data_IF_590342979731
#
_entry.id   IF_590342979731
#
_cell.length_a   1.000
_cell.length_b   1.000
_cell.length_c   1.000
_cell.angle_alpha   90.00
_cell.angle_beta   90.00
_cell.angle_gamma   90.00
#
_symmetry.space_group_name_H-M   'P 1'
#
loop_
_entity.id
_entity.type
_entity.pdbx_description
1 polymer ?
#
# COMPACT_ATOMS: atom_id res chain seq x y z
N UNK A 1 -1.52 13.38 -5.96
CA UNK A 1 -1.31 12.28 -6.99
C UNK A 1 -0.62 12.47 -8.29
N UNK A 2 -1.44 13.40 -8.94
CA UNK A 2 -1.65 13.80 -10.52
C UNK A 2 -0.06 14.31 -10.59
N UNK A 3 0.56 15.26 -9.58
CA UNK A 3 1.99 16.23 -9.67
C UNK A 3 3.51 14.97 -9.79
N UNK A 4 3.24 13.91 -8.96
CA UNK A 4 3.99 12.77 -8.41
C UNK A 4 3.84 11.52 -9.29
N UNK A 5 2.74 11.30 -10.24
CA UNK A 5 2.82 11.27 -11.51
C UNK A 5 3.67 10.94 -12.42
N UNK A 6 3.38 12.94 -13.12
CA UNK A 6 3.49 13.37 -14.09
C UNK A 6 5.07 13.23 -13.99
N UNK A 7 5.47 13.47 -12.27
CA UNK A 7 7.01 13.75 -12.78
C UNK A 7 7.58 12.33 -12.61
N UNK A 8 7.64 11.29 -12.29
CA UNK A 8 7.72 9.87 -12.79
C UNK A 8 7.76 9.32 -13.93
N UNK A 9 6.86 10.04 -15.17
CA UNK A 9 6.37 9.94 -16.44
C UNK A 9 7.47 10.48 -17.20
N UNK A 10 7.67 11.73 -16.53
CA UNK A 10 8.30 12.65 -17.79
C UNK A 10 9.97 12.32 -16.85
N UNK A 11 10.34 11.87 -16.24
CA UNK A 11 11.74 11.04 -15.62
C UNK A 11 11.75 9.29 -16.12
N UNK A 12 10.66 9.19 -17.00
CA UNK A 12 11.02 7.71 -17.05
C UNK A 12 11.18 6.87 -15.96
N UNK A 13 10.14 7.01 -15.26
CA UNK A 13 10.89 6.06 -14.27
C UNK A 13 9.19 5.81 -13.94
N UNK A 14 9.45 4.65 -13.08
CA UNK A 14 7.78 3.64 -12.52
C UNK A 14 6.95 4.08 -11.36
N UNK A 15 5.85 3.52 -11.45
CA UNK A 15 5.14 4.07 -10.23
C UNK A 15 4.59 3.05 -9.99
N UNK A 16 4.91 2.73 -9.04
CA UNK A 16 4.18 1.82 -7.89
C UNK A 16 3.28 2.05 -6.86
N UNK A 17 2.17 1.06 -6.94
CA UNK A 17 1.02 1.19 -6.15
C UNK A 17 1.04 0.12 -5.34
N UNK A 18 1.19 0.47 -4.35
CA UNK A 18 1.17 -0.40 -2.84
C UNK A 18 -0.27 -0.84 -2.05
N UNK A 19 -0.47 -1.60 -1.60
CA UNK A 19 -1.35 -1.79 -0.38
C UNK A 19 -2.66 -2.92 -0.21
N UNK A 20 -3.35 -2.57 0.37
CA UNK A 20 -4.43 -3.61 0.82
C UNK A 20 -5.47 -3.83 -0.48
N UNK A 21 -5.22 -4.82 -1.15
CA UNK A 21 -6.42 -5.13 -2.31
C UNK A 21 -7.59 -5.80 -1.80
N UNK A 22 -8.79 -5.45 -1.95
CA UNK A 22 -10.49 -5.99 -1.83
C UNK A 22 -11.29 -4.86 -1.53
N UNK A 23 -12.27 -5.36 -1.16
CA UNK A 23 -13.98 -4.22 -1.08
C UNK A 23 -14.18 -4.25 0.30
N UNK A 24 -13.30 -4.65 1.23
CA UNK A 24 -13.59 -4.57 2.91
C UNK A 24 -13.80 -2.84 3.54
N UNK A 25 -13.43 -1.97 3.25
CA UNK A 25 -12.90 -0.76 3.26
C UNK A 25 -13.02 -0.28 4.51
N UNK A 26 -11.99 -1.10 5.67
CA UNK A 26 -11.66 -0.80 6.51
C UNK A 26 -10.03 0.36 6.07
N UNK A 27 -9.13 -0.65 5.39
CA UNK A 27 -7.78 0.05 5.67
C UNK A 27 -7.43 0.81 3.85
N UNK A 28 -8.15 0.03 2.86
CA UNK A 28 -8.25 0.18 1.71
C UNK A 28 -9.82 -0.16 0.52
N UNK A 29 -10.06 0.45 -0.90
CA UNK A 29 -10.94 -0.36 -1.26
C UNK A 29 -10.75 0.03 -3.02
N UNK A 30 -10.88 -1.28 -3.58
CA UNK A 30 -10.16 -1.80 -4.50
C UNK A 30 -10.96 -0.72 -5.77
N UNK A 31 -12.10 0.16 -5.45
CA UNK A 31 -12.25 1.30 -6.38
C UNK A 31 -11.08 2.26 -6.49
N UNK A 32 -10.86 2.48 -5.26
CA UNK A 32 -9.68 3.52 -5.46
C UNK A 32 -8.21 3.01 -6.30
N UNK A 33 -7.93 1.76 -6.09
CA UNK A 33 -6.91 1.13 -7.47
C UNK A 33 -7.55 1.73 -8.39
N UNK A 34 -8.35 1.39 -8.61
CA UNK A 34 -9.22 0.87 -10.16
C UNK A 34 -9.12 2.75 -10.91
N UNK A 35 -9.56 3.90 -10.15
CA UNK A 35 -9.39 4.97 -10.36
C UNK A 35 -7.99 5.44 -10.45
N UNK A 36 -7.05 4.80 -9.60
CA UNK A 36 -5.37 5.36 -9.63
C UNK A 36 -5.09 4.55 -11.17
N UNK A 37 -5.37 3.38 -11.15
CA UNK A 37 -5.42 3.10 -12.18
C UNK A 37 -5.50 3.96 -13.99
N UNK A 38 -6.93 4.58 -13.84
CA UNK A 38 -7.47 4.70 -15.23
C UNK A 38 -6.34 6.39 -15.33
N UNK A 39 -6.28 6.67 -13.98
CA UNK A 39 -5.42 8.15 -13.93
C UNK A 39 -4.03 7.83 -14.75
N UNK A 40 -3.78 6.93 -14.01
CA UNK A 40 -2.10 6.50 -14.56
C UNK A 40 -1.94 6.18 -16.20
N UNK A 41 -3.42 5.35 -16.56
CA UNK A 41 -3.61 5.07 -18.02
C UNK A 41 -3.57 6.59 -18.52
N UNK A 42 -4.78 6.99 -18.32
CA UNK A 42 -5.12 8.94 -19.01
C UNK A 42 -3.89 9.61 -19.06
N UNK A 43 -2.98 9.84 -17.87
CA UNK A 43 -1.10 10.36 -18.00
C UNK A 43 -0.46 10.01 -19.19
N UNK A 44 -0.70 8.48 -19.54
CA UNK A 44 0.39 7.89 -20.12
C UNK A 44 1.42 7.44 -20.01
N UNK A 45 1.17 7.19 -18.31
CA UNK A 45 2.09 5.89 -17.56
C UNK A 45 2.58 4.89 -18.82
N UNK A 46 3.75 4.37 -18.40
CA UNK A 46 4.15 2.97 -18.95
C UNK A 46 4.31 1.64 -18.03
N UNK A 47 5.19 2.18 -17.15
CA UNK A 47 5.76 1.43 -15.92
C UNK A 47 5.28 1.54 -15.01
N UNK A 48 3.86 0.84 -15.25
CA UNK A 48 3.28 0.64 -13.17
C UNK A 48 3.25 -0.84 -12.95
N UNK A 49 3.35 -0.78 -11.33
CA UNK A 49 3.52 -1.82 -10.75
C UNK A 49 2.69 -2.04 -9.74
N UNK A 50 2.30 -3.47 -9.43
CA UNK A 50 1.45 -3.67 -8.47
C UNK A 50 2.01 -3.87 -6.75
N UNK A 51 2.01 -3.74 -5.92
CA UNK A 51 2.29 -4.53 -4.84
C UNK A 51 1.27 -4.42 -3.87
N UNK A 52 0.99 -6.06 -4.10
CA UNK A 52 -0.84 -5.89 -3.80
C UNK A 52 -0.66 -6.94 -2.34
N UNK A 53 -1.37 -6.18 -1.20
CA UNK A 53 -1.63 -7.05 0.18
C UNK A 53 -2.67 -7.42 0.48
N UNK A 54 -2.69 -9.02 0.53
CA UNK A 54 -4.05 -8.94 0.80
C UNK A 54 -4.47 -9.26 2.27
N UNK A 55 -5.80 -9.33 2.50
CA UNK A 55 -6.25 -9.02 3.83
C UNK A 55 -6.60 -10.23 4.27
N UNK A 56 -7.61 -10.67 4.56
CA UNK A 56 -8.20 -12.39 5.32
C UNK A 56 -8.91 -12.14 6.47
N UNK A 57 -8.88 -10.89 6.71
CA UNK A 57 -9.37 -10.43 8.48
C UNK A 57 -10.47 -9.50 8.36
N UNK A 58 -10.32 -8.56 7.50
CA UNK A 58 -11.29 -7.69 7.55
C UNK A 58 -12.37 -7.78 6.06
N UNK A 59 -12.24 -9.10 5.41
CA UNK A 59 -12.99 -9.97 4.51
C UNK A 59 -12.65 -11.35 4.97
N UNK A 60 -13.49 -12.34 3.72
CA UNK A 60 -13.35 -13.33 4.33
C UNK A 60 -11.85 -14.22 3.77
N UNK A 61 -11.14 -14.87 4.81
CA UNK A 61 -9.63 -15.58 4.42
C UNK A 61 -9.11 -15.86 3.19
N UNK A 62 -10.24 -16.57 2.46
CA UNK A 62 -9.83 -16.83 1.00
C UNK A 62 -10.60 -15.86 -0.18
N UNK A 63 -10.85 -14.81 -0.08
CA UNK A 63 -11.68 -13.67 -0.92
C UNK A 63 -10.54 -13.05 -1.87
N UNK A 64 -8.86 -12.94 -1.48
CA UNK A 64 -8.36 -12.22 -1.87
C UNK A 64 -7.81 -13.22 -3.69
N UNK A 65 -7.95 -14.52 -3.89
CA UNK A 65 -8.21 -14.81 -4.91
C UNK A 65 -9.29 -14.09 -5.58
N UNK A 66 -10.15 -13.69 -5.49
CA UNK A 66 -11.22 -12.87 -6.37
C UNK A 66 -10.96 -11.91 -6.56
N UNK A 67 -9.99 -10.86 -5.14
CA UNK A 67 -9.99 -9.42 -5.81
C UNK A 67 -8.57 -9.76 -6.76
N UNK A 68 -7.57 -10.52 -6.39
CA UNK A 68 -6.25 -10.10 -7.28
C UNK A 68 -6.94 -10.92 -8.86
N UNK A 69 -7.71 -11.14 -9.31
CA UNK A 69 -8.33 -11.77 -10.38
C UNK A 69 -8.67 -10.40 -11.15
N UNK A 70 -9.87 -9.98 -10.57
CA UNK A 70 -10.70 -8.52 -10.55
C UNK A 70 -9.63 -7.37 -10.77
N UNK A 71 -8.43 -7.07 -10.20
CA UNK A 71 -7.29 -6.39 -10.05
C UNK A 71 -6.78 -6.50 -11.62
N UNK A 72 -6.58 -8.14 -11.84
CA UNK A 72 -5.94 -8.37 -13.16
C UNK A 72 -6.74 -7.99 -14.29
N UNK A 73 -8.08 -8.42 -14.20
CA UNK A 73 -8.86 -8.13 -15.73
C UNK A 73 -9.28 -6.48 -15.57
N UNK A 74 -8.77 -5.49 -14.58
CA UNK A 74 -8.75 -4.22 -14.95
C UNK A 74 -7.33 -3.68 -15.76
N UNK A 75 -6.77 -4.06 -15.01
CA UNK A 75 -4.91 -4.11 -16.07
C UNK A 75 -5.09 -5.03 -17.14
N UNK A 76 -5.75 -5.96 -17.57
CA UNK A 76 -5.79 -5.96 -18.71
C UNK A 76 -6.44 -4.96 -19.71
N UNK A 77 -8.19 -4.99 -19.76
CA UNK A 77 -8.84 -4.07 -19.77
C UNK A 77 -8.26 -2.87 -20.04
N UNK A 78 -7.65 -1.84 -19.03
CA UNK A 78 -6.52 -0.49 -19.36
C UNK A 78 -5.54 -1.19 -20.51
N UNK A 79 -4.89 -2.18 -20.23
CA UNK A 79 -3.65 -2.44 -21.12
C UNK A 79 -2.66 -1.72 -20.82
N UNK A 80 -2.27 -1.44 -19.34
CA UNK A 80 -1.40 -1.35 -18.76
C UNK A 80 -1.04 -2.13 -17.09
N UNK A 81 0.31 -2.03 -16.56
CA UNK A 81 0.60 -2.40 -15.12
C UNK A 81 0.73 -3.70 -14.98
N UNK A 82 1.50 -4.26 -13.87
CA UNK A 82 1.85 -5.69 -13.41
C UNK A 82 1.40 -5.72 -12.17
N UNK A 83 0.88 -7.02 -11.53
CA UNK A 83 1.49 -7.55 -10.55
C UNK A 83 2.70 -7.75 -9.87
N UNK A 84 3.28 -6.95 -9.70
CA UNK A 84 4.67 -7.38 -8.93
C UNK A 84 5.04 -8.24 -7.81
N UNK A 85 4.14 -7.79 -6.85
CA UNK A 85 4.42 -9.21 -5.66
C UNK A 85 3.07 -9.33 -5.39
N UNK A 86 2.77 -9.89 -4.12
CA UNK A 86 1.58 -10.31 -3.39
C UNK A 86 2.13 -10.57 -2.09
N UNK A 87 1.16 -10.36 -0.89
CA UNK A 87 1.97 -11.03 0.44
C UNK A 87 0.51 -10.30 1.34
N UNK A 88 0.74 -10.93 1.95
CA UNK A 88 -0.65 -11.24 3.42
C UNK A 88 -0.41 -10.09 4.24
N UNK A 89 -1.09 -9.31 4.97
CA UNK A 89 -1.05 -8.26 5.88
C UNK A 89 -0.54 -8.51 6.72
N UNK A 90 -0.25 -9.73 7.59
CA UNK A 90 0.75 -9.98 8.28
C UNK A 90 2.00 -9.75 8.10
N UNK A 91 2.26 -9.64 7.15
CA UNK A 91 4.21 -9.02 6.69
C UNK A 91 4.17 -7.79 6.43
N UNK A 92 3.21 -7.18 5.86
CA UNK A 92 3.61 -5.35 5.20
C UNK A 92 2.12 -4.54 5.85
N UNK A 93 1.57 -4.67 6.89
CA UNK A 93 0.94 -4.12 7.36
C UNK A 93 0.82 -4.46 9.11
N UNK A 94 1.73 -4.64 9.79
CA UNK A 94 2.26 -4.74 11.00
C UNK A 94 2.58 -3.69 11.67
N UNK A 95 2.02 -3.39 12.83
CA UNK A 95 1.95 -1.96 13.98
C UNK A 95 2.59 -2.13 15.18
N UNK A 96 3.11 -3.32 15.18
CA UNK A 96 3.75 -3.60 16.76
C UNK A 96 5.01 -3.61 16.57
N UNK A 97 5.63 -3.69 15.85
CA UNK A 97 7.84 -3.50 15.48
C UNK A 97 7.82 -4.68 15.05
N UNK A 98 7.28 -5.47 14.59
CA UNK A 98 7.65 -6.59 14.44
C UNK A 98 8.12 -6.78 13.09
N UNK A 99 9.48 -5.91 13.04
CA UNK A 99 10.31 -5.52 12.09
C UNK A 99 10.72 -7.09 10.82
N UNK A 100 10.79 -8.37 11.87
CA UNK A 100 11.16 -9.41 11.17
C UNK A 100 10.15 -9.73 10.24
N UNK A 101 8.83 -9.30 9.95
CA UNK A 101 7.65 -9.68 9.13
C UNK A 101 7.87 -8.54 8.16
N UNK A 102 7.74 -7.09 8.42
CA UNK A 102 8.06 -6.19 7.54
C UNK A 102 8.91 -6.26 6.94
N UNK A 103 10.32 -6.89 6.89
CA UNK A 103 11.77 -6.81 6.02
C UNK A 103 11.27 -7.74 5.35
N UNK A 104 10.86 -8.78 5.38
CA UNK A 104 10.20 -10.07 4.36
C UNK A 104 9.31 -9.39 3.12
N UNK A 105 8.49 -8.59 3.46
CA UNK A 105 7.42 -7.61 2.43
C UNK A 105 8.68 -6.60 1.81
N UNK A 106 9.56 -5.64 2.64
CA UNK A 106 10.39 -4.87 1.96
C UNK A 106 11.08 -5.82 0.98
N UNK A 107 11.95 -6.83 1.28
CA UNK A 107 12.59 -7.54 0.36
C UNK A 107 11.80 -7.66 -0.81
N UNK A 108 10.42 -8.43 -1.07
CA UNK A 108 10.17 -8.59 -2.09
C UNK A 108 9.70 -7.46 -3.02
N UNK A 109 9.37 -6.26 -2.61
CA UNK A 109 9.07 -5.31 -2.86
C UNK A 109 10.50 -4.05 -3.60
N UNK A 110 11.75 -4.24 -2.64
CA UNK A 110 12.80 -3.82 -3.07
C UNK A 110 14.14 -4.49 -3.63
N UNK A 111 14.17 -5.93 -3.40
CA UNK A 111 15.22 -7.11 -4.15
C UNK A 111 14.68 -7.87 -4.76
N UNK A 112 13.33 -7.76 -4.97
CA UNK A 112 12.87 -8.92 -5.60
C UNK A 112 13.01 -10.53 -4.77
N UNK A 113 13.14 -10.15 -3.46
CA UNK A 113 13.61 -11.67 -2.93
C UNK A 113 12.00 -12.13 -1.83
N UNK A 114 12.41 -13.71 -1.78
CA UNK A 114 11.06 -14.17 -1.44
C UNK A 114 10.58 -15.71 -2.08
N UNK A 115 9.23 -15.60 -2.07
CA UNK A 115 8.74 -16.98 -3.13
C UNK A 115 8.63 -15.56 -4.02
N UNK A 116 8.74 -16.70 -5.39
CA UNK A 116 8.58 -16.51 -6.50
C UNK A 116 7.25 -17.39 -7.10
N UNK A 117 6.49 -16.52 -8.29
CA UNK A 117 5.35 -17.40 -8.84
C UNK A 117 5.25 -16.65 -10.52
N UNK A 118 4.50 -16.91 -11.16
CA UNK A 118 4.76 -16.63 -12.88
C UNK A 118 3.56 -15.37 -12.90
N UNK A 119 2.82 -15.49 -11.56
CA UNK A 119 1.32 -14.14 -11.31
C UNK A 119 1.06 -14.48 -10.16
N UNK A 120 0.21 -13.99 -10.03
CA UNK A 120 -0.40 -13.52 -8.80
C UNK A 120 -1.76 -14.79 -8.95
N UNK A 121 -2.26 -14.91 -9.48
CA UNK A 121 -3.17 -16.18 -9.05
C UNK A 121 -2.61 -17.90 -8.70
N UNK A 122 -1.01 -18.01 -9.30
CA UNK A 122 -0.08 -18.74 -8.88
C UNK A 122 -0.02 -18.64 -7.37
N UNK A 123 0.68 -17.18 -7.41
CA UNK A 123 1.00 -17.03 -5.78
C UNK A 123 -0.05 -17.27 -4.95
N UNK A 124 -1.00 -17.02 -4.53
CA UNK A 124 -2.38 -17.29 -3.94
C UNK A 124 -2.34 -18.56 -3.69
N UNK A 125 -2.88 -19.06 -4.90
CA UNK A 125 -3.16 -20.57 -5.00
C UNK A 125 -2.07 -21.58 -4.29
N UNK A 126 -0.57 -21.41 -4.09
CA UNK A 126 0.18 -22.12 -3.57
C UNK A 126 0.18 -21.35 -2.12
N UNK A 127 0.11 -20.59 -1.71
CA UNK A 127 -0.47 -20.17 -0.44
C UNK A 127 -1.49 -20.83 0.68
N UNK A 128 -2.33 -20.83 -0.65
CA UNK A 128 -3.63 -21.82 -0.18
C UNK A 128 -3.88 -23.45 0.20
N UNK A 129 -2.27 -23.81 -0.89
CA UNK A 129 -2.39 -25.07 -0.74
C UNK A 129 -1.61 -25.84 0.28
N UNK A 130 -0.64 -24.89 0.89
CA UNK A 130 0.37 -24.54 1.98
C UNK A 130 -0.60 -24.11 3.42
N UNK A 131 -1.76 -24.49 3.59
CA UNK A 131 -3.29 -24.16 4.34
C UNK A 131 -3.01 -22.92 4.72
N UNK A 132 -2.09 -21.52 4.39
CA UNK A 132 -2.45 -20.09 4.55
C UNK A 132 -2.93 -19.08 4.02
N UNK A 133 -3.90 -18.83 4.62
CA UNK A 133 -5.02 -17.97 4.28
C UNK A 133 -4.41 -16.61 3.86
N UNK A 134 -5.44 -15.83 3.42
CA UNK A 134 -5.00 -14.18 2.25
C UNK A 134 -4.21 -13.46 3.24
N UNK A 135 -3.99 -13.58 4.70
CA UNK A 135 -3.75 -12.70 6.12
C UNK A 135 -1.95 -13.38 6.23
N UNK A 136 -1.91 -14.79 5.61
CA UNK A 136 -0.73 -14.99 5.88
C UNK A 136 -0.17 -15.43 4.07
N UNK A 137 -0.35 -14.77 3.55
CA UNK A 137 0.69 -15.22 2.33
C UNK A 137 2.12 -14.80 2.26
N UNK A 138 2.82 -15.77 2.64
CA UNK A 138 4.50 -14.96 2.31
C UNK A 138 4.73 -14.49 1.16
N UNK A 139 5.49 -13.10 1.68
CA UNK A 139 5.73 -12.21 0.37
C UNK A 139 6.27 -13.05 -0.83
N UNK A 140 5.80 -13.03 -2.53
CA UNK A 140 5.94 -13.51 -3.33
C UNK A 140 5.88 -12.68 -4.70
N UNK A 141 7.30 -12.91 -5.05
CA UNK A 141 7.71 -12.04 -6.33
C UNK A 141 6.68 -12.65 -8.00
N UNK A 142 6.45 -11.86 -8.12
CA UNK A 142 5.36 -12.33 -9.38
C UNK A 142 5.83 -11.63 -10.88
N UNK A 143 6.83 -11.05 -10.89
CA UNK A 143 7.52 -10.05 -11.69
C UNK A 143 8.46 -9.48 -11.59
N UNK A 144 9.40 -9.67 -12.67
CA UNK A 144 10.67 -9.96 -12.26
C UNK A 144 11.43 -8.45 -12.40
N UNK A 145 10.90 -6.99 -13.19
CA UNK A 145 11.12 -6.11 -13.41
C UNK A 145 10.38 -4.81 -12.70
N UNK A 146 9.44 -5.49 -11.34
CA UNK A 146 8.60 -4.60 -10.60
C UNK A 146 9.21 -4.61 -9.38
N UNK A 147 10.43 -4.49 -9.12
CA UNK A 147 11.17 -3.73 -7.86
C UNK A 147 11.21 -2.64 -8.15
N UNK A 148 11.30 -1.45 -6.58
CA UNK A 148 11.07 -0.14 -6.54
C UNK A 148 12.21 0.13 -6.56
N UNK A 149 12.92 1.04 -7.59
CA UNK A 149 14.16 1.66 -7.54
C UNK A 149 14.16 3.12 -7.31
N UNK A 150 15.35 3.57 -7.36
CA UNK A 150 15.73 5.00 -6.58
C UNK A 150 14.81 6.17 -7.87
N UNK A 151 14.70 6.78 -7.66
CA UNK A 151 13.77 7.58 -8.83
C UNK A 151 12.58 7.27 -8.73
N UNK A 152 11.90 6.07 -8.52
CA UNK A 152 9.99 5.93 -8.75
C UNK A 152 9.63 6.64 -7.87
N UNK A 153 8.19 6.42 -8.34
CA UNK A 153 7.23 6.80 -7.08
C UNK A 153 6.21 5.89 -6.74
N UNK A 154 6.45 5.89 -5.10
CA UNK A 154 5.65 4.80 -4.99
C UNK A 154 4.46 5.69 -3.97
N UNK A 155 2.85 4.95 -4.29
CA UNK A 155 1.91 5.66 -4.13
C UNK A 155 0.99 3.89 -3.13
N UNK A 156 1.38 4.45 -1.47
CA UNK A 156 0.75 3.70 -0.52
C UNK A 156 -0.77 3.90 -0.59
N UNK A 157 -1.96 2.88 -1.02
CA UNK A 157 -3.22 3.31 -1.61
C UNK A 157 -4.14 3.24 -0.21
N UNK A 158 -3.66 2.94 1.20
CA UNK A 158 -4.10 2.63 2.17
C UNK A 158 -4.74 3.79 2.48
N UNK A 159 -5.85 4.26 3.34
CA UNK A 159 -6.50 5.48 4.02
C UNK A 159 -6.50 5.59 5.43
N UNK A 160 -6.34 4.47 6.00
CA UNK A 160 -6.20 4.01 7.08
C UNK A 160 -4.90 4.06 7.79
N UNK A 161 -4.53 4.80 8.88
CA UNK A 161 -2.84 5.22 8.89
C UNK A 161 -2.62 3.90 10.09
N UNK A 162 -3.05 3.38 10.87
CA UNK A 162 -2.44 2.93 12.09
C UNK A 162 -1.33 1.38 11.51
N UNK A 163 -2.48 0.58 10.33
CA UNK A 163 -0.71 -0.48 9.66
C UNK A 163 -0.33 0.18 8.48
N UNK A 164 -0.37 1.70 8.55
CA UNK A 164 0.50 2.00 7.49
C UNK A 164 1.97 2.47 7.48
N UNK A 165 1.86 2.67 8.52
CA UNK A 165 2.87 3.70 9.50
C UNK A 165 4.32 2.94 9.21
N UNK A 166 4.13 1.96 9.99
CA UNK A 166 5.54 1.10 9.41
C UNK A 166 6.57 0.68 7.91
N UNK A 167 5.61 0.30 7.17
CA UNK A 167 5.99 0.46 6.04
C UNK A 167 6.28 1.77 5.31
N UNK A 168 5.61 2.72 5.67
CA UNK A 168 5.94 3.83 5.32
C UNK A 168 7.48 4.28 5.98
N UNK A 169 7.09 4.65 7.28
CA UNK A 169 8.82 4.68 7.86
C UNK A 169 9.71 3.84 7.09
N UNK A 170 9.50 2.61 6.66
CA UNK A 170 10.76 2.20 6.33
C UNK A 170 11.50 2.63 5.01
N UNK A 171 9.97 3.26 4.18
CA UNK A 171 10.51 3.76 2.96
C UNK A 171 11.08 5.69 3.05
N UNK A 172 10.75 5.84 3.99
CA UNK A 172 10.91 7.25 4.32
C UNK A 172 11.72 7.84 5.16
N UNK A 173 11.73 7.12 6.50
CA UNK A 173 12.80 7.74 7.74
C UNK A 173 14.70 7.33 7.58
N UNK A 174 14.95 8.12 7.46
CA UNK A 174 16.79 7.96 7.29
C UNK A 174 17.14 7.01 8.52
N UNK A 175 16.70 7.61 9.57
CA UNK A 175 16.92 7.31 10.80
C UNK A 175 16.50 6.03 11.17
N UNK A 176 15.27 4.86 10.74
CA UNK A 176 14.93 3.99 10.88
C UNK A 176 16.08 3.09 11.15
N UNK A 177 16.09 2.16 12.35
CA UNK A 177 16.87 1.13 12.38
C UNK A 177 16.08 -0.32 13.09
N UNK A 178 14.86 -0.49 12.81
CA UNK A 178 13.99 -1.68 12.72
C UNK A 178 14.69 -3.17 12.25
N UNK A 179 15.65 -2.72 11.06
CA UNK A 179 16.38 -3.89 9.95
C UNK A 179 17.27 -3.02 9.08
N UNK A 180 18.22 -3.66 8.99
CA UNK A 180 19.32 -2.75 7.61
C UNK A 180 18.85 -3.08 6.19
N UNK A 181 18.70 -1.77 6.00
CA UNK A 181 17.98 -1.23 4.66
C UNK A 181 19.48 -1.45 3.63
N UNK A 182 19.91 -2.58 3.07
CA UNK A 182 21.08 -2.94 1.72
C UNK A 182 20.62 -1.93 0.76
N UNK A 183 21.86 -0.96 1.06
CA UNK A 183 22.23 -0.08 0.01
C UNK A 183 21.32 1.29 0.56
N UNK A 184 21.12 1.60 1.48
CA UNK A 184 20.36 2.45 2.51
C UNK A 184 19.34 2.40 1.95
N UNK A 185 18.39 3.80 2.30
CA UNK A 185 16.82 4.29 2.01
C UNK A 185 16.98 4.34 0.28
N UNK A 186 15.87 3.82 -0.06
CA UNK A 186 15.45 4.08 -1.15
C UNK A 186 15.06 5.62 -1.90
N UNK A 187 15.55 5.92 -2.54
CA UNK A 187 15.20 7.45 -2.75
C UNK A 187 14.05 7.89 -3.85
N UNK A 188 13.23 7.85 -3.28
CA UNK A 188 11.65 7.48 -4.03
C UNK A 188 10.69 8.87 -3.73
N UNK A 189 9.52 8.78 -4.86
CA UNK A 189 8.89 9.58 -4.33
C UNK A 189 7.58 9.36 -3.85
N UNK A 190 7.62 9.17 -2.18
CA UNK A 190 6.71 8.11 -1.56
C UNK A 190 4.99 9.49 -1.60
N UNK A 191 4.17 8.91 -1.79
CA UNK A 191 2.82 9.29 -1.44
C UNK A 191 1.73 8.23 -0.78
N UNK A 192 1.29 8.88 0.57
CA UNK A 192 0.65 8.34 1.22
C UNK A 192 -1.20 8.47 0.93
N UNK A 193 -1.80 8.07 0.68
CA UNK A 193 -3.28 8.27 0.32
C UNK A 193 -4.01 9.18 1.66
N UNK A 194 -3.42 9.16 2.81
CA UNK A 194 -3.71 10.20 3.96
C UNK A 194 -2.64 10.38 4.44
N UNK A 195 -2.92 10.94 5.60
CA UNK A 195 -1.68 11.77 6.74
C UNK A 195 -1.46 10.22 7.70
N UNK A 196 -0.77 9.41 7.52
CA UNK A 196 -0.32 8.71 8.52
C UNK A 196 0.32 8.86 9.51
N UNK A 197 1.26 9.95 9.58
CA UNK A 197 1.85 10.16 10.85
C UNK A 197 2.00 11.97 10.34
N UNK A 198 2.40 12.57 11.14
CA UNK A 198 2.56 14.24 11.22
C UNK A 198 4.18 14.39 10.94
N UNK A 199 5.01 13.55 11.77
CA UNK A 199 6.40 13.62 12.02
C UNK A 199 7.16 12.66 10.22
N UNK A 200 6.52 11.93 9.99
CA UNK A 200 7.24 11.07 8.51
C UNK A 200 7.84 12.02 7.70
N UNK A 201 8.83 11.69 8.00
CA UNK A 201 9.78 12.37 6.47
C UNK A 201 9.76 11.70 5.34
N UNK A 202 9.87 12.42 4.38
CA UNK A 202 10.24 12.24 2.61
C UNK A 202 9.33 11.80 2.33
N UNK A 203 7.81 12.20 2.49
CA UNK A 203 6.67 11.79 2.01
C UNK A 203 5.76 12.89 1.89
N UNK A 204 4.99 12.78 0.56
CA UNK A 204 3.57 13.53 0.13
C UNK A 204 2.27 12.68 0.52
N UNK A 205 1.49 13.81 0.91
CA UNK A 205 0.10 13.28 1.61
C UNK A 205 -0.98 13.83 0.58
N UNK A 206 -1.82 12.85 0.12
CA UNK A 206 -2.64 13.12 -1.53
C UNK A 206 -4.28 13.61 -0.85
N UNK A 207 -4.36 13.43 0.24
CA UNK A 207 -5.70 13.92 1.22
C UNK A 207 -4.79 13.77 2.45
N UNK A 208 -4.90 15.26 2.73
CA UNK A 208 -4.45 16.21 4.04
C UNK A 208 -5.99 16.10 4.89
N UNK A 209 -5.96 15.89 6.21
CA UNK A 209 -6.57 15.85 6.90
C UNK A 209 -7.24 17.26 7.17
N UNK A 210 -8.69 17.29 7.00
CA UNK A 210 -9.94 18.30 6.78
C UNK A 210 -9.89 18.72 8.48
N UNK A 211 -9.56 19.94 9.08
CA UNK A 211 -10.02 20.55 9.92
C UNK A 211 -11.80 21.16 10.18
N UNK A 212 -12.42 20.21 11.19
CA UNK A 212 -13.63 19.99 11.55
C UNK A 212 -13.78 21.21 12.23
N UNK A 213 -14.85 22.03 11.64
CA UNK A 213 -15.03 23.42 12.49
C UNK A 213 -16.54 23.35 13.10
N UNK A 214 -17.02 23.92 14.24
CA UNK A 214 -18.54 23.35 14.89
C UNK A 214 -18.82 22.45 15.11
N UNK A 215 -17.89 21.55 15.16
CA UNK A 215 -18.49 20.16 15.88
C UNK A 215 -19.40 19.92 17.15
N UNK A 216 -20.16 19.37 16.97
CA UNK A 216 -21.10 19.29 18.44
C UNK A 216 -20.31 19.44 19.53
N UNK A 217 -19.04 18.91 19.79
CA UNK A 217 -18.76 19.11 21.08
C UNK A 217 -17.96 20.35 21.02
N UNK A 218 -18.18 21.36 20.26
CA UNK A 218 -17.55 22.78 20.46
C UNK A 218 -18.55 23.24 20.41
N UNK A 219 -19.64 23.22 19.79
CA UNK A 219 -20.70 24.00 19.81
C UNK A 219 -21.45 23.78 20.78
N UNK A 220 -21.44 22.90 21.94
CA UNK A 220 -21.96 22.41 22.93
C UNK A 220 -21.07 22.99 23.93
N UNK A 221 -20.05 22.96 23.71
CA UNK A 221 -19.30 23.95 25.02
C UNK A 221 -18.95 25.36 24.98
N UNK A 222 -19.14 26.20 23.62
CA UNK A 222 -19.55 27.53 23.71
C UNK A 222 -20.95 27.74 23.95
N UNK A 223 -21.74 27.25 23.82
CA UNK A 223 -23.04 27.45 24.43
C UNK A 223 -22.67 26.77 26.15
N UNK A 224 -22.13 26.79 26.62
CA UNK A 224 -22.14 26.34 27.97
C UNK A 224 -22.33 25.12 28.46
N UNK A 225 -22.84 24.15 27.46
CA UNK A 225 -23.12 22.71 27.92
C UNK A 225 -22.36 21.87 28.61
N UNK A 226 -22.28 20.81 29.13
CA UNK A 226 -21.77 19.93 29.74
C UNK A 226 -21.98 18.48 28.91
N UNK A 227 -20.31 18.23 28.59
CA UNK A 227 -20.31 16.93 27.97
C UNK A 227 -19.33 16.31 28.33
N UNK A 228 -19.30 14.20 28.06
CA UNK A 228 -18.82 13.71 27.96
C UNK A 228 -18.69 12.55 26.83
N UNK A 229 -17.18 12.48 26.27
CA UNK A 229 -17.27 11.61 25.18
C UNK A 229 -16.27 10.96 25.82
N UNK A 230 -16.58 9.15 25.27
CA UNK A 230 -15.89 7.96 25.47
C UNK A 230 -15.56 7.48 23.99
N UNK A 231 -14.51 7.40 23.84
CA UNK A 231 -14.02 6.32 22.16
C UNK A 231 -12.65 5.72 23.56
N UNK A 232 -13.02 4.30 21.94
CA UNK A 232 -12.09 3.50 22.25
C UNK A 232 -9.94 4.19 21.29
#
# INVERSE_FOLDING_TARGET
>A
LVKNMKAAIEAGKAIHLMGLVGTGGVHSHADHWFGVLEMAKHMGAKEVYLHCITDGRDTDPHSGKGFLADLQAKLDELGIGKIASVSGRYYAMDRDNNWDREEKAYAAFVYGEGNHAANAAEAIEASYAADKTDEFVLPCVTCEGGRVQDGDTVIFMNFRPDRARQMTRIFCDDAFTGFERRGGRKQVNYVCMAEYDATMPNCEVAYPPVELKNVLGQYLSENGKTQLRIAE
#
